data_IF_304164550394
#
_entry.id   IF_304164550394
#
_cell.length_a   1.000
_cell.length_b   1.000
_cell.length_c   1.000
_cell.angle_alpha   90.00
_cell.angle_beta   90.00
_cell.angle_gamma   90.00
#
_symmetry.space_group_name_H-M   'P 1'
#
loop_
_entity.id
_entity.type
_entity.pdbx_description
1 polymer ?
#
# COMPACT_ATOMS: atom_id res chain seq x y z
N UNK A 1 -24.20 -20.94 -3.12
CA UNK A 1 -23.77 -19.34 -3.14
C UNK A 1 -23.72 -18.59 -1.98
N UNK A 2 -22.86 -18.44 -1.73
CA UNK A 2 -22.22 -17.62 -0.52
C UNK A 2 -22.28 -15.95 -1.04
N UNK A 3 -23.60 -15.09 -1.23
CA UNK A 3 -23.85 -13.72 -1.72
C UNK A 3 -22.92 -13.44 -0.34
N UNK A 4 -21.54 -12.60 -0.53
CA UNK A 4 -20.37 -11.83 0.07
C UNK A 4 -21.19 -10.81 -0.31
N UNK A 5 -21.76 -9.98 0.13
CA UNK A 5 -22.21 -8.49 -0.65
C UNK A 5 -20.49 -7.78 -0.90
N UNK A 6 -19.93 -7.56 -1.71
CA UNK A 6 -18.50 -7.24 -1.52
C UNK A 6 -18.62 -5.46 -1.67
N UNK A 7 -19.34 -4.55 -0.38
CA UNK A 7 -19.18 -3.58 -0.38
C UNK A 7 -17.78 -3.06 -0.24
N UNK A 8 -18.09 -1.83 -0.85
CA UNK A 8 -16.48 -0.88 -0.47
C UNK A 8 -16.65 -0.26 1.10
N UNK A 9 -15.11 -0.41 1.62
CA UNK A 9 -15.05 0.16 2.54
C UNK A 9 -14.66 2.16 2.37
N UNK A 10 -15.51 3.14 3.37
CA UNK A 10 -15.39 4.17 2.90
C UNK A 10 -14.28 4.61 4.41
N UNK A 11 -12.96 5.28 4.14
CA UNK A 11 -12.10 5.27 5.14
C UNK A 11 -11.54 7.10 4.70
N UNK A 12 -11.05 7.55 5.52
CA UNK A 12 -10.48 8.76 5.92
C UNK A 12 -8.68 9.20 5.83
N UNK A 13 -7.67 9.36 5.12
CA UNK A 13 -6.52 9.89 5.61
C UNK A 13 -6.54 10.95 5.60
N UNK A 14 -4.97 10.92 6.75
CA UNK A 14 -4.65 12.33 7.11
C UNK A 14 -3.03 11.77 6.97
N UNK A 15 -2.19 12.84 6.70
CA UNK A 15 -0.77 12.72 7.18
C UNK A 15 -0.17 13.91 7.81
N UNK A 16 0.46 13.92 8.79
CA UNK A 16 0.93 14.37 10.02
C UNK A 16 -0.65 15.47 10.35
N UNK A 17 -1.49 15.33 10.98
CA UNK A 17 -2.52 16.11 10.74
C UNK A 17 -3.28 16.10 9.89
N UNK A 18 -3.11 16.55 8.72
CA UNK A 18 -3.38 17.30 7.62
C UNK A 18 -4.40 16.30 6.97
N UNK A 19 -5.74 16.34 6.80
CA UNK A 19 -6.29 15.89 5.55
C UNK A 19 -6.06 15.69 4.47
N UNK A 20 -6.25 14.63 3.82
CA UNK A 20 -5.14 14.16 2.24
C UNK A 20 -6.84 13.47 2.02
N UNK A 21 -7.88 13.01 2.10
CA UNK A 21 -8.42 12.70 1.08
C UNK A 21 -9.54 11.49 2.13
N UNK A 22 -11.11 11.47 1.46
CA UNK A 22 -11.67 10.25 2.02
C UNK A 22 -12.16 9.67 0.79
N UNK A 23 -12.04 8.65 0.74
CA UNK A 23 -12.38 7.63 -0.67
C UNK A 23 -13.00 6.28 -0.20
N UNK A 24 -13.98 5.35 -1.08
CA UNK A 24 -14.14 4.37 -1.17
C UNK A 24 -13.69 3.41 -2.17
N UNK A 25 -13.08 2.37 -1.55
CA UNK A 25 -12.56 1.34 -2.31
C UNK A 25 -12.47 0.09 -1.55
N UNK A 26 -11.53 -0.99 -2.17
CA UNK A 26 -11.97 -2.33 -1.43
C UNK A 26 -11.17 -2.33 -0.51
N UNK A 27 -10.04 -1.36 -0.57
CA UNK A 27 -8.85 -1.05 0.26
C UNK A 27 -7.78 -0.49 0.36
N UNK A 28 -6.71 -0.44 1.02
CA UNK A 28 -5.93 1.00 1.05
C UNK A 28 -4.27 -0.18 1.44
N UNK A 29 -3.39 0.44 0.38
CA UNK A 29 -1.93 -0.19 1.04
C UNK A 29 -0.99 1.17 1.47
N UNK A 30 -0.53 0.55 2.26
CA UNK A 30 0.46 1.96 2.91
C UNK A 30 2.20 0.80 2.78
N UNK A 31 2.61 1.42 2.03
CA UNK A 31 4.14 0.41 1.71
C UNK A 31 5.13 1.51 1.26
N UNK A 32 6.68 1.15 2.00
CA UNK A 32 7.51 0.94 1.77
C UNK A 32 8.60 1.85 0.51
N UNK A 33 9.78 2.17 0.40
CA UNK A 33 10.40 1.73 -0.98
C UNK A 33 10.63 0.53 -1.63
N UNK A 34 10.86 -0.22 -0.16
CA UNK A 34 11.65 -1.79 -1.00
C UNK A 34 9.96 -2.23 -1.14
N UNK A 35 9.06 -2.33 -0.27
CA UNK A 35 7.25 -2.82 -0.68
C UNK A 35 6.78 -2.06 -1.91
N UNK A 36 7.49 -1.08 -2.48
CA UNK A 36 6.45 -0.58 -3.74
C UNK A 36 6.81 -1.75 -4.77
N UNK A 37 7.64 -2.69 -4.98
CA UNK A 37 7.34 -3.96 -5.90
C UNK A 37 6.89 -4.90 -5.64
N UNK A 38 6.02 -4.67 -4.31
CA UNK A 38 4.99 -5.98 -4.08
C UNK A 38 3.83 -5.80 -4.79
N UNK A 39 2.73 -5.96 -3.58
CA UNK A 39 1.32 -5.47 -4.05
C UNK A 39 0.83 -4.57 -3.77
N UNK A 40 1.51 -3.40 -3.75
CA UNK A 40 1.72 -2.20 -4.12
C UNK A 40 1.82 -2.11 -5.43
N UNK A 41 2.78 -2.70 -5.96
CA UNK A 41 2.63 -2.72 -7.95
C UNK A 41 1.90 -3.05 -7.98
N UNK A 42 0.82 -3.96 -7.66
CA UNK A 42 -0.02 -4.85 -8.85
C UNK A 42 -1.32 -4.09 -8.27
N UNK A 43 -1.42 -3.32 -7.44
CA UNK A 43 -2.23 -1.80 -7.14
C UNK A 43 -2.27 -0.53 -8.27
N UNK A 44 -1.51 -0.67 -8.97
CA UNK A 44 -1.17 0.65 -9.93
C UNK A 44 0.36 1.82 -9.29
N UNK A 45 0.72 1.55 -7.96
CA UNK A 45 1.53 1.95 -7.71
C UNK A 45 2.96 2.39 -8.06
N UNK A 46 3.79 2.94 -7.96
CA UNK A 46 5.12 3.36 -8.39
C UNK A 46 5.84 2.28 -8.07
N UNK A 47 7.05 1.96 -9.45
CA UNK A 47 8.31 1.55 -8.78
C UNK A 47 9.01 2.20 -7.79
N UNK A 48 9.60 2.18 -6.46
CA UNK A 48 10.46 3.78 -5.90
C UNK A 48 12.13 2.49 -5.83
N UNK A 49 12.84 3.25 -5.77
CA UNK A 49 14.23 2.97 -5.36
C UNK A 49 14.56 2.14 -3.86
N UNK A 50 14.73 1.49 -3.56
CA UNK A 50 14.93 1.41 -2.05
C UNK A 50 16.09 2.27 -1.24
N UNK A 51 16.74 3.03 -1.83
CA UNK A 51 17.12 4.09 -1.42
C UNK A 51 16.59 5.51 -0.97
N UNK A 52 15.05 4.92 -1.17
CA UNK A 52 14.69 6.38 -1.50
C UNK A 52 13.64 6.23 0.03
N UNK A 53 13.81 7.39 1.08
CA UNK A 53 12.87 7.43 2.39
C UNK A 53 11.51 7.70 1.91
N UNK A 54 10.88 7.06 1.51
CA UNK A 54 9.37 7.33 1.79
C UNK A 54 8.83 6.46 1.42
N UNK A 55 6.99 7.14 1.72
CA UNK A 55 5.84 5.85 2.00
C UNK A 55 5.43 5.90 0.61
N UNK A 56 4.58 4.67 -0.01
CA UNK A 56 3.75 4.80 -0.71
C UNK A 56 2.43 4.56 -0.59
N UNK A 57 1.13 5.33 -0.63
CA UNK A 57 -0.13 5.41 -0.42
C UNK A 57 -0.89 4.76 -1.53
N UNK A 58 -1.30 3.54 -1.92
CA UNK A 58 -2.15 3.16 -3.21
C UNK A 58 -3.74 2.48 -2.68
N UNK A 59 -4.75 3.08 -3.41
CA UNK A 59 -5.68 2.72 -2.93
C UNK A 59 -6.18 1.22 -3.71
N UNK A 60 -6.60 0.25 -3.31
CA UNK A 60 -7.44 -0.59 -4.21
C UNK A 60 -8.43 -0.65 -4.87
N UNK A 61 -8.89 -0.82 -5.93
CA UNK A 61 -10.24 -0.66 -6.90
C UNK A 61 -10.83 0.53 -6.33
N UNK A 62 -10.44 2.03 -6.53
CA UNK A 62 -10.88 2.87 -5.73
C UNK A 62 -12.16 3.16 -6.98
N UNK A 63 -13.55 3.31 -6.05
CA UNK A 63 -14.67 3.95 -6.77
C UNK A 63 -14.00 5.15 -7.99
N UNK A 64 -13.31 5.48 -7.43
CA UNK A 64 -12.99 6.97 -8.12
C UNK A 64 -11.98 7.05 -9.11
N UNK A 65 -12.35 7.10 -10.74
CA UNK A 65 -11.53 7.39 -11.85
C UNK A 65 -10.03 7.91 -11.98
N UNK A 66 -10.50 8.98 -10.61
CA UNK A 66 -9.55 10.28 -10.31
C UNK A 66 -7.96 9.68 -9.14
N UNK A 67 -8.74 8.72 -8.67
CA UNK A 67 -7.50 8.10 -7.73
C UNK A 67 -6.15 7.86 -8.23
N UNK A 68 -5.60 8.44 -7.53
CA UNK A 68 -3.95 8.19 -7.81
C UNK A 68 -2.83 8.08 -6.39
N UNK A 69 -1.62 7.01 -6.58
CA UNK A 69 -1.22 6.70 -5.52
C UNK A 69 -0.27 8.04 -4.90
N UNK A 70 -0.33 8.19 -4.01
CA UNK A 70 0.68 9.33 -3.11
C UNK A 70 1.66 8.45 -2.43
N UNK A 71 2.97 9.65 -2.94
CA UNK A 71 4.08 9.40 -2.46
C UNK A 71 4.24 10.56 -1.34
N UNK A 72 4.96 9.96 -0.51
CA UNK A 72 5.40 10.83 1.12
C UNK A 72 6.70 10.62 1.76
N UNK A 73 7.24 11.27 2.30
CA UNK A 73 8.35 11.36 3.02
C UNK A 73 7.99 10.57 4.20
N UNK A 74 8.78 9.18 4.18
CA UNK A 74 9.21 8.39 5.35
C UNK A 74 8.72 8.58 7.02
N UNK A 75 9.27 9.76 7.39
CA UNK A 75 9.03 10.69 8.62
C UNK A 75 7.74 11.12 8.93
N UNK A 76 6.82 11.04 7.91
CA UNK A 76 5.42 11.42 8.06
C UNK A 76 4.54 10.05 9.04
N UNK A 77 3.90 11.08 9.63
CA UNK A 77 2.82 9.99 10.26
C UNK A 77 1.26 9.48 9.50
N UNK A 78 1.20 8.61 9.09
CA UNK A 78 0.13 8.27 8.51
C UNK A 78 -1.27 7.76 9.41
N UNK A 79 -2.06 8.25 9.70
CA UNK A 79 -4.16 7.74 10.15
C UNK A 79 -4.67 7.51 9.14
N UNK A 80 -5.24 6.56 9.28
CA UNK A 80 -6.03 6.02 8.82
C UNK A 80 -7.66 5.62 9.45
N UNK A 81 -8.54 6.13 9.60
CA UNK A 81 -10.04 6.12 9.30
C UNK A 81 -10.90 5.35 9.14
N UNK A 82 -11.51 4.48 9.24
CA UNK A 82 -12.43 3.30 8.57
C UNK A 82 -13.58 4.23 9.18
N UNK A 83 -14.00 5.25 7.99
CA UNK A 83 -15.33 5.94 8.34
C UNK A 83 -16.62 5.50 8.33
N UNK A 84 -17.28 4.47 6.99
CA UNK A 84 -18.09 3.80 6.85
C UNK A 84 -17.90 2.27 6.73
N UNK A 85 -18.04 1.10 7.03
CA UNK A 85 -18.19 0.08 7.20
C UNK A 85 -19.49 -0.72 6.87
N UNK A 86 -19.91 -1.12 5.98
CA UNK A 86 -21.27 -1.70 5.82
C UNK A 86 -21.13 -2.81 6.69
N UNK A 87 -22.77 -3.10 7.56
CA UNK A 87 -23.29 -4.39 8.59
C UNK A 87 -22.80 -5.19 7.47
N UNK A 88 -22.02 -6.12 8.18
CA UNK A 88 -21.51 -7.74 7.92
C UNK A 88 -19.90 -7.72 7.19
N UNK A 89 -19.09 -6.62 7.11
CA UNK A 89 -18.40 -6.36 6.66
C UNK A 89 -16.70 -6.55 7.27
N UNK A 90 -16.27 -7.90 7.48
CA UNK A 90 -15.59 -7.73 8.42
C UNK A 90 -13.87 -6.87 7.28
N UNK A 91 -13.35 -6.08 8.20
CA UNK A 91 -12.07 -5.24 7.94
C UNK A 91 -11.33 -6.26 8.66
N UNK A 92 -9.42 -6.17 8.21
CA UNK A 92 -8.53 -6.07 8.63
C UNK A 92 -7.18 -5.28 8.36
N UNK A 93 -6.38 -5.04 9.14
CA UNK A 93 -5.28 -4.57 9.18
C UNK A 93 -4.30 -5.98 8.85
N UNK A 94 -4.02 -5.74 7.49
CA UNK A 94 -2.86 -7.32 6.96
C UNK A 94 -1.50 -6.59 7.12
N UNK A 95 -0.65 -7.21 7.99
CA UNK A 95 0.67 -7.28 7.58
C UNK A 95 1.68 -8.18 6.89
N UNK A 96 2.32 -7.27 5.99
CA UNK A 96 3.31 -8.00 5.05
C UNK A 96 2.63 -9.63 4.28
N UNK A 97 1.42 -9.68 4.85
CA UNK A 97 0.62 -10.61 3.43
C UNK A 97 0.66 -12.05 4.63
N UNK A 98 0.28 -12.08 5.54
CA UNK A 98 0.89 -13.08 6.56
C UNK A 98 0.18 -13.10 8.12
N UNK A 99 0.14 -11.73 8.62
CA UNK A 99 -0.88 -11.38 9.87
C UNK A 99 -1.99 -10.63 9.67
N UNK A 100 -2.92 -10.73 9.98
CA UNK A 100 -3.97 -10.41 9.76
C UNK A 100 -4.92 -10.18 11.09
N UNK A 101 -4.87 -8.56 11.66
CA UNK A 101 -5.22 -7.77 12.40
C UNK A 101 -6.56 -7.31 12.19
N UNK A 102 -8.11 -8.13 13.08
CA UNK A 102 -9.44 -7.36 12.73
C UNK A 102 -9.76 -6.35 13.28
N UNK A 103 -10.11 -5.13 12.85
CA UNK A 103 -10.20 -4.13 12.83
C UNK A 103 -11.96 -4.38 13.73
N UNK A 104 -11.93 -4.24 15.17
CA UNK A 104 -13.44 -4.67 15.59
C UNK A 104 -14.12 -3.60 16.66
N UNK A 105 -14.87 -3.02 16.68
CA UNK A 105 -16.02 -2.42 17.85
C UNK A 105 -15.56 -0.94 17.00
N UNK A 106 -15.06 -0.10 18.20
CA UNK A 106 -15.39 1.61 18.13
C UNK A 106 -13.62 2.02 17.65
N UNK A 107 -12.58 1.04 17.51
CA UNK A 107 -11.50 1.09 16.76
C UNK A 107 -11.30 1.23 15.54
N UNK A 108 -11.66 2.05 14.53
CA UNK A 108 -11.57 2.50 13.52
C UNK A 108 -10.79 3.00 12.93
N UNK A 109 -9.54 3.17 13.78
CA UNK A 109 -8.54 4.46 13.61
C UNK A 109 -6.75 3.18 13.93
N UNK A 110 -6.46 3.21 12.55
CA UNK A 110 -5.15 3.04 12.30
C UNK A 110 -4.20 4.06 12.16
N UNK A 111 -2.77 4.08 12.72
CA UNK A 111 -1.43 4.32 12.46
C UNK A 111 -0.36 3.64 12.03
N UNK A 112 0.18 4.40 10.96
CA UNK A 112 1.44 4.18 10.50
C UNK A 112 2.71 4.93 10.63
N UNK A 113 3.54 4.46 11.08
CA UNK A 113 4.82 5.35 10.97
C UNK A 113 6.33 4.76 10.61
N UNK A 114 7.54 5.19 9.97
CA UNK A 114 8.58 4.19 10.08
C UNK A 114 9.13 3.97 11.46
N UNK A 115 9.21 2.92 11.33
CA UNK A 115 10.07 2.46 12.69
C UNK A 115 11.52 2.83 13.15
N UNK A 116 11.56 2.47 14.45
CA UNK A 116 13.40 3.51 14.92
C UNK A 116 14.34 1.91 14.60
N UNK A 117 13.69 0.44 14.53
CA UNK A 117 14.52 -0.22 14.14
C UNK A 117 14.69 -0.23 12.50
N UNK A 118 15.77 -0.58 11.90
CA UNK A 118 15.84 -1.00 10.45
C UNK A 118 16.66 -2.32 10.43
N UNK A 119 15.97 -2.91 9.39
CA UNK A 119 16.63 -3.79 8.39
C UNK A 119 17.43 -3.67 7.46
N UNK A 120 18.60 -4.78 7.63
CA UNK A 120 19.63 -4.30 7.23
C UNK A 120 19.54 -5.28 5.93
N UNK A 121 19.16 -5.38 4.63
CA UNK A 121 19.67 -6.13 3.76
C UNK A 121 20.95 -5.76 2.94
N UNK A 122 21.78 -7.73 3.44
CA UNK A 122 22.94 -7.93 2.38
C UNK A 122 22.77 -7.95 1.18
N UNK A 123 23.28 -7.39 -0.04
CA UNK A 123 23.28 -7.75 -1.17
C UNK A 123 24.83 -7.78 -1.72
N UNK A 124 25.22 -8.92 -2.82
CA UNK A 124 26.37 -9.41 -3.41
C UNK A 124 26.59 -7.95 -4.07
N UNK A 125 27.95 -7.78 -4.35
CA UNK A 125 28.89 -6.09 -4.85
C UNK A 125 27.57 -6.53 -6.37
N UNK A 126 27.63 -7.51 -6.85
CA UNK A 126 26.76 -7.44 -8.43
C UNK A 126 25.78 -7.09 -8.47
N UNK A 127 24.83 -6.74 -7.10
CA UNK A 127 23.81 -6.85 -7.47
C UNK A 127 23.14 -5.14 -7.74
N UNK A 128 22.58 -5.13 -9.05
CA UNK A 128 21.87 -4.08 -9.65
C UNK A 128 20.14 -4.21 -9.31
N UNK A 129 19.82 -3.31 -8.62
CA UNK A 129 18.24 -3.06 -8.38
C UNK A 129 17.44 -3.10 -9.67
N UNK A 130 18.11 -1.88 -10.67
CA UNK A 130 17.01 -2.14 -11.93
C UNK A 130 17.08 -3.79 -13.34
N UNK A 131 18.41 -4.03 -13.24
CA UNK A 131 18.22 -5.67 -13.30
C UNK A 131 17.72 -6.78 -12.49
N UNK A 132 17.25 -6.68 -11.44
CA UNK A 132 16.20 -7.02 -11.13
C UNK A 132 15.07 -7.13 -11.08
N UNK A 133 14.26 -5.17 -11.44
CA UNK A 133 12.93 -5.39 -11.86
C UNK A 133 13.07 -5.67 -13.18
N UNK A 134 14.03 -5.63 -13.79
CA UNK A 134 13.58 -6.29 -15.27
C UNK A 134 13.48 -7.35 -15.49
N UNK A 135 14.37 -7.86 -14.62
CA UNK A 135 14.07 -9.70 -15.04
C UNK A 135 13.20 -10.75 -14.07
N UNK A 136 12.34 -9.64 -12.76
CA UNK A 136 11.74 -10.16 -12.03
C UNK A 136 10.20 -10.16 -12.47
N UNK A 137 10.05 -8.70 -13.06
CA UNK A 137 8.65 -7.66 -13.17
C UNK A 137 8.52 -7.65 -14.92
N UNK A 138 9.39 -8.19 -15.70
CA UNK A 138 9.16 -8.01 -17.11
C UNK A 138 9.40 -6.41 -17.48
N UNK A 139 10.03 -5.54 -16.84
CA UNK A 139 10.02 -4.20 -16.35
C UNK A 139 10.83 -4.10 -18.06
N UNK A 140 9.92 -3.17 -18.93
CA UNK A 140 10.76 -2.01 -19.82
C UNK A 140 11.29 -3.26 -21.01
N UNK A 141 11.18 -4.71 -21.02
CA UNK A 141 11.73 -5.53 -22.15
C UNK A 141 11.00 -5.19 -23.56
N UNK A 142 11.63 -4.54 -24.28
CA UNK A 142 10.92 -4.66 -25.61
C UNK A 142 10.81 -5.95 -26.22
N UNK A 143 9.51 -6.78 -26.17
CA UNK A 143 9.05 -7.55 -26.93
C UNK A 143 9.89 -7.38 -28.34
N UNK A 144 11.10 -7.12 -28.73
CA UNK A 144 12.01 -7.36 -30.01
C UNK A 144 12.76 -8.31 -30.21
N UNK A 145 12.09 -9.60 -31.10
CA UNK A 145 12.45 -10.64 -31.22
C UNK A 145 11.82 -11.69 -31.29
N UNK A 146 10.39 -12.18 -32.06
CA UNK A 146 10.12 -13.08 -33.01
C UNK A 146 9.91 -13.18 -34.17
#
# INVERSE_FOLDING_TARGET
>A
HTQKSYKLIEFEVKIDQNFVYNKRADGLIISTATGSTAYSLSAGGPILTPLLEAFVITSLNPLSLSARPLIIPSDSKISVEVVENPEDTECFIILDGNEEIPLKGDSRIFYAHKSQSQFKLIHPKEHDFFEACRGKLNWSISQEGK
#
